data_IF_567854129422
#
_entry.id   IF_567854129422
#
_cell.length_a   1.000
_cell.length_b   1.000
_cell.length_c   1.000
_cell.angle_alpha   90.00
_cell.angle_beta   90.00
_cell.angle_gamma   90.00
#
_symmetry.space_group_name_H-M   'P 1'
#
loop_
_entity.id
_entity.type
_entity.pdbx_description
1 polymer ?
#
# COMPACT_ATOMS: atom_id res chain seq x y z
N UNK A 1 48.67 -20.19 15.42
CA UNK A 1 47.77 -19.89 14.23
C UNK A 1 46.86 -21.47 13.81
N UNK A 2 46.50 -21.65 14.53
CA UNK A 2 46.14 -23.51 14.31
C UNK A 2 44.66 -23.80 15.22
N UNK A 3 44.58 -23.49 16.35
CA UNK A 3 43.81 -23.95 17.01
C UNK A 3 42.25 -23.05 16.71
N UNK A 4 42.11 -21.92 16.26
CA UNK A 4 40.64 -21.33 15.88
C UNK A 4 40.03 -21.99 14.59
N UNK A 5 40.54 -22.43 14.33
CA UNK A 5 39.61 -23.46 12.85
C UNK A 5 38.96 -24.75 13.23
N UNK A 6 39.25 -25.07 14.20
CA UNK A 6 38.74 -26.63 14.95
C UNK A 6 37.53 -26.11 15.28
N UNK A 7 37.19 -24.89 16.09
CA UNK A 7 35.85 -24.65 16.78
C UNK A 7 34.63 -24.40 16.21
N UNK A 8 34.92 -23.96 14.59
CA UNK A 8 33.85 -23.52 13.81
C UNK A 8 32.86 -24.68 13.63
N UNK A 9 33.75 -26.22 12.37
CA UNK A 9 33.47 -27.03 12.05
C UNK A 9 32.28 -27.86 13.61
N UNK A 10 33.09 -27.77 14.80
CA UNK A 10 32.20 -28.79 15.83
C UNK A 10 30.86 -27.76 15.65
N UNK A 11 30.52 -26.58 15.13
CA UNK A 11 29.49 -25.91 15.79
C UNK A 11 28.60 -25.69 14.54
N UNK A 12 29.18 -25.88 13.37
CA UNK A 12 27.81 -26.26 12.10
C UNK A 12 27.54 -27.64 12.16
N UNK A 13 28.31 -28.75 12.65
CA UNK A 13 28.17 -30.10 12.98
C UNK A 13 26.77 -30.16 13.76
N UNK A 14 26.62 -29.47 15.15
CA UNK A 14 25.77 -29.80 15.91
C UNK A 14 24.42 -28.62 16.23
N UNK A 15 24.68 -27.90 15.30
CA UNK A 15 23.49 -27.09 14.53
C UNK A 15 22.70 -27.95 13.37
N UNK A 16 23.18 -28.67 12.40
CA UNK A 16 22.95 -29.33 11.61
C UNK A 16 22.51 -30.76 12.01
N UNK A 17 22.97 -31.32 13.06
CA UNK A 17 22.50 -32.61 13.71
C UNK A 17 20.79 -32.29 14.82
N UNK A 18 20.95 -30.93 15.29
CA UNK A 18 19.69 -30.53 15.75
C UNK A 18 18.49 -30.27 14.94
N UNK A 19 18.72 -29.80 13.78
CA UNK A 19 18.03 -29.55 12.60
C UNK A 19 17.64 -30.69 12.34
N UNK A 20 18.25 -31.66 12.16
CA UNK A 20 17.89 -32.98 11.61
C UNK A 20 16.94 -33.31 12.86
N UNK A 21 17.23 -33.51 13.83
CA UNK A 21 16.37 -33.80 15.03
C UNK A 21 15.38 -33.26 14.91
N UNK A 22 14.92 -31.69 15.21
CA UNK A 22 13.85 -31.05 14.65
C UNK A 22 12.32 -31.55 13.65
N UNK A 23 13.36 -31.36 12.80
CA UNK A 23 13.01 -31.65 11.62
C UNK A 23 11.93 -33.51 11.35
N UNK A 24 13.23 -34.57 11.53
CA UNK A 24 12.77 -36.06 12.45
C UNK A 24 11.21 -35.71 13.57
N UNK A 25 11.07 -34.54 14.18
CA UNK A 25 10.26 -34.78 15.50
C UNK A 25 9.16 -34.40 15.27
N UNK A 26 9.24 -33.02 14.20
CA UNK A 26 7.90 -33.08 13.07
C UNK A 26 7.10 -33.26 12.64
N UNK A 27 8.07 -34.28 11.79
CA UNK A 27 7.54 -35.38 10.80
C UNK A 27 6.50 -36.82 11.73
N UNK A 28 7.49 -37.35 12.79
CA UNK A 28 6.34 -37.59 13.56
C UNK A 28 4.71 -36.95 14.41
N UNK A 29 5.19 -35.57 14.58
CA UNK A 29 4.06 -35.11 15.13
C UNK A 29 2.91 -35.06 14.03
N UNK A 30 3.32 -34.57 12.48
CA UNK A 30 2.40 -35.45 11.66
C UNK A 30 1.77 -36.30 11.17
N UNK A 31 2.27 -37.22 11.70
CA UNK A 31 2.19 -38.88 11.89
C UNK A 31 0.85 -38.96 12.81
N UNK A 32 1.13 -38.53 14.15
CA UNK A 32 0.54 -38.38 15.21
C UNK A 32 -0.96 -37.90 14.75
N UNK A 33 -0.77 -36.66 13.83
CA UNK A 33 -1.94 -35.53 13.96
C UNK A 33 -2.85 -36.46 12.98
N UNK A 34 -2.21 -36.93 12.13
CA UNK A 34 -3.01 -37.45 10.77
C UNK A 34 -3.57 -38.49 12.05
N UNK A 35 -2.82 -39.54 12.52
CA UNK A 35 -3.49 -40.70 12.86
C UNK A 35 -4.52 -40.48 14.41
N UNK A 36 -4.62 -39.66 14.75
CA UNK A 36 -5.67 -38.51 15.76
C UNK A 36 -6.74 -38.39 15.07
N UNK A 37 -6.74 -37.34 14.08
CA UNK A 37 -7.60 -36.80 12.76
C UNK A 37 -8.43 -38.28 11.95
N UNK A 38 -7.71 -39.56 12.07
CA UNK A 38 -8.17 -40.62 11.50
C UNK A 38 -9.11 -41.00 12.28
N UNK A 39 -8.84 -40.94 13.54
CA UNK A 39 -9.39 -41.72 14.69
C UNK A 39 -10.55 -40.54 14.99
N UNK A 40 -10.65 -39.84 15.20
CA UNK A 40 -11.53 -38.36 15.30
C UNK A 40 -12.83 -39.08 14.45
N UNK A 41 -12.25 -39.12 13.20
CA UNK A 41 -13.12 -39.46 11.74
C UNK A 41 -13.98 -40.84 12.07
N UNK A 42 -13.13 -41.45 12.22
CA UNK A 42 -13.56 -43.03 12.48
C UNK A 42 -14.55 -43.14 13.63
N UNK A 43 -14.63 -42.19 14.92
CA UNK A 43 -15.14 -41.91 16.12
C UNK A 43 -16.62 -41.74 16.08
N UNK A 44 -16.37 -40.72 14.54
CA UNK A 44 -17.62 -39.56 14.48
C UNK A 44 -18.28 -40.81 13.16
N UNK A 45 -18.02 -41.74 12.76
CA UNK A 45 -18.34 -42.15 11.49
C UNK A 45 -19.93 -42.77 11.91
N UNK A 46 -20.35 -43.17 12.74
CA UNK A 46 -21.23 -43.38 13.43
C UNK A 46 -22.46 -42.40 13.71
N UNK A 47 -22.12 -41.04 14.08
CA UNK A 47 -22.96 -40.30 14.83
C UNK A 47 -23.53 -39.36 13.45
N UNK A 48 -22.39 -39.27 12.14
CA UNK A 48 -22.75 -38.52 11.01
C UNK A 48 -23.42 -38.93 9.85
N UNK A 49 -23.75 -40.47 9.46
CA UNK A 49 -24.35 -41.09 8.98
C UNK A 49 -23.32 -40.73 7.48
N UNK A 50 -21.99 -41.02 7.80
CA UNK A 50 -21.47 -40.70 5.99
C UNK A 50 -21.15 -41.60 5.47
N UNK A 51 -21.70 -42.88 5.72
CA UNK A 51 -22.00 -43.33 4.65
C UNK A 51 -23.44 -43.40 3.39
N UNK A 52 -24.76 -42.96 4.59
CA UNK A 52 -25.90 -42.94 3.72
C UNK A 52 -25.62 -41.23 3.20
N UNK A 53 -25.12 -40.38 3.72
CA UNK A 53 -24.65 -39.32 3.29
C UNK A 53 -23.81 -38.71 1.62
N UNK A 54 -23.08 -39.77 1.58
CA UNK A 54 -21.92 -39.76 0.41
C UNK A 54 -22.61 -40.71 -0.58
N UNK A 55 -23.82 -41.98 -0.39
CA UNK A 55 -24.33 -42.29 -1.19
C UNK A 55 -25.85 -41.75 -1.77
N UNK A 56 -26.34 -41.27 -1.17
CA UNK A 56 -27.36 -39.93 -1.50
C UNK A 56 -26.35 -38.87 -2.36
N UNK A 57 -25.79 -38.22 -2.22
CA UNK A 57 -24.67 -37.07 -3.02
C UNK A 57 -24.38 -38.21 -4.21
N UNK A 58 -23.98 -39.50 -4.15
CA UNK A 58 -23.33 -40.21 -5.61
C UNK A 58 -24.41 -40.85 -6.17
N UNK A 59 -25.96 -41.12 -5.26
CA UNK A 59 -26.82 -41.55 -5.93
C UNK A 59 -27.55 -40.15 -7.22
N UNK A 60 -27.70 -38.73 -5.96
CA UNK A 60 -27.79 -37.43 -7.16
C UNK A 60 -26.71 -37.35 -8.15
N UNK A 61 -25.59 -37.38 -8.03
CA UNK A 61 -24.75 -37.27 -8.95
C UNK A 61 -24.95 -37.71 -10.37
N UNK A 62 -25.24 -39.41 -9.79
CA UNK A 62 -25.36 -39.97 -10.28
C UNK A 62 -26.97 -40.24 -11.55
N UNK A 63 -27.95 -39.63 -10.95
CA UNK A 63 -29.52 -39.10 -11.72
C UNK A 63 -29.11 -37.69 -12.57
N UNK A 64 -27.93 -36.82 -12.13
CA UNK A 64 -27.69 -36.00 -12.83
C UNK A 64 -27.50 -36.38 -14.71
N UNK A 65 -28.42 -36.65 -15.49
CA UNK A 65 -28.50 -37.24 -16.81
C UNK A 65 -27.17 -36.03 -17.65
N UNK A 66 -26.46 -36.37 -18.77
CA UNK A 66 -26.09 -35.69 -19.53
C UNK A 66 -26.69 -34.17 -20.18
N UNK A 67 -27.72 -34.82 -20.08
CA UNK A 67 -28.98 -33.09 -20.80
C UNK A 67 -29.07 -32.59 -19.69
N UNK A 68 -29.40 -32.52 -18.64
CA UNK A 68 -29.08 -31.59 -17.66
C UNK A 68 -27.64 -30.71 -17.20
N UNK A 69 -26.79 -31.30 -17.50
CA UNK A 69 -25.54 -30.42 -17.50
C UNK A 69 -25.41 -29.50 -18.90
N UNK A 70 -25.71 -30.45 -19.92
CA UNK A 70 -26.05 -29.78 -21.38
C UNK A 70 -27.05 -28.12 -20.76
N UNK A 71 -28.12 -28.86 -20.66
CA UNK A 71 -29.11 -27.27 -20.17
C UNK A 71 -28.67 -26.34 -19.56
N UNK A 72 -28.01 -26.77 -18.40
CA UNK A 72 -27.80 -25.85 -17.32
C UNK A 72 -26.26 -25.55 -17.33
N UNK A 73 -25.83 -25.72 -18.28
CA UNK A 73 -24.84 -24.94 -19.29
C UNK A 73 -25.08 -24.02 -20.54
N UNK A 74 -25.96 -24.66 -20.98
CA UNK A 74 -26.56 -23.61 -22.26
C UNK A 74 -27.10 -22.85 -21.38
N UNK A 75 -28.00 -22.79 -20.50
CA UNK A 75 -29.01 -21.87 -20.00
C UNK A 75 -28.20 -20.64 -19.10
N UNK A 76 -26.85 -21.12 -18.33
CA UNK A 76 -26.12 -20.33 -17.80
C UNK A 76 -25.15 -19.15 -18.56
N UNK A 77 -24.49 -19.74 -19.90
CA UNK A 77 -24.06 -19.51 -21.23
C UNK A 77 -25.31 -17.95 -21.64
N UNK A 78 -26.13 -18.88 -21.97
CA UNK A 78 -27.25 -17.31 -22.17
C UNK A 78 -27.60 -15.88 -21.62
N UNK A 79 -27.88 -16.56 -20.28
CA UNK A 79 -27.90 -15.64 -19.25
C UNK A 79 -27.06 -14.52 -19.17
N UNK A 80 -25.47 -15.20 -19.02
CA UNK A 80 -24.04 -14.70 -18.80
C UNK A 80 -23.95 -13.93 -20.10
N UNK A 81 -24.04 -13.94 -21.39
CA UNK A 81 -24.22 -13.05 -22.48
C UNK A 81 -25.23 -12.11 -22.48
N UNK A 82 -26.61 -12.27 -22.11
CA UNK A 82 -27.55 -11.50 -21.62
C UNK A 82 -27.38 -9.92 -20.78
N UNK A 83 -26.54 -10.95 -19.86
CA UNK A 83 -26.08 -9.67 -18.38
C UNK A 83 -24.82 -8.92 -19.63
N UNK A 84 -23.74 -9.43 -20.09
CA UNK A 84 -22.77 -8.91 -20.92
C UNK A 84 -22.92 -7.89 -21.85
N UNK A 85 -23.99 -8.15 -22.57
CA UNK A 85 -24.63 -7.23 -23.19
C UNK A 85 -25.64 -5.88 -22.66
N UNK A 86 -26.16 -6.45 -21.87
CA UNK A 86 -26.89 -5.33 -20.90
C UNK A 86 -26.07 -4.71 -20.16
N UNK A 87 -24.48 -4.92 -19.42
CA UNK A 87 -23.30 -4.17 -19.10
C UNK A 87 -22.90 -3.49 -19.83
N UNK A 88 -22.62 -3.44 -21.28
CA UNK A 88 -21.60 -3.14 -21.88
C UNK A 88 -22.71 -1.75 -22.58
N UNK A 89 -23.91 -2.66 -22.25
CA UNK A 89 -25.26 -0.77 -23.36
C UNK A 89 -24.72 0.14 -21.96
N UNK A 90 -25.18 -0.48 -21.03
CA UNK A 90 -25.09 0.13 -19.76
C UNK A 90 -23.95 1.17 -19.41
N UNK A 91 -22.51 0.57 -19.86
CA UNK A 91 -21.41 1.37 -19.55
C UNK A 91 -21.44 2.32 -20.23
N UNK A 92 -21.45 2.31 -21.34
CA UNK A 92 -21.40 2.68 -22.49
C UNK A 92 -22.36 4.27 -22.49
N UNK A 93 -23.74 4.23 -22.16
CA UNK A 93 -24.21 5.30 -21.70
C UNK A 93 -23.83 5.73 -20.35
N UNK A 94 -23.36 5.18 -19.29
CA UNK A 94 -23.07 6.27 -18.10
C UNK A 94 -21.72 6.17 -17.28
N UNK A 95 -20.77 5.41 -18.48
CA UNK A 95 -19.50 5.36 -17.97
C UNK A 95 -19.01 4.36 -16.77
N UNK A 96 -20.14 3.71 -16.07
CA UNK A 96 -20.13 2.71 -14.89
C UNK A 96 -19.86 1.60 -14.95
N UNK A 97 -19.66 0.75 -14.23
CA UNK A 97 -20.20 -0.92 -14.47
C UNK A 97 -21.28 -0.97 -13.37
N UNK A 98 -22.36 -1.78 -14.35
CA UNK A 98 -23.67 -1.93 -13.21
C UNK A 98 -23.28 -2.98 -12.26
N UNK A 99 -22.55 -3.99 -12.85
CA UNK A 99 -22.05 -5.39 -12.02
C UNK A 99 -21.48 -4.51 -10.85
N UNK A 100 -20.79 -3.83 -11.02
CA UNK A 100 -19.92 -3.16 -9.95
C UNK A 100 -20.53 -2.84 -9.11
N UNK A 101 -21.32 -1.63 -9.02
CA UNK A 101 -22.42 -1.35 -8.03
C UNK A 101 -23.01 -2.03 -7.14
N UNK A 102 -23.74 -2.91 -7.99
CA UNK A 102 -24.54 -3.63 -7.76
C UNK A 102 -24.04 -5.05 -6.73
N UNK A 103 -22.45 -5.29 -7.05
CA UNK A 103 -21.90 -6.32 -6.19
C UNK A 103 -20.94 -5.76 -4.61
N UNK A 104 -20.98 -4.49 -5.04
CA UNK A 104 -20.53 -3.51 -4.16
C UNK A 104 -21.57 -3.56 -3.40
N UNK A 105 -22.53 -2.93 -3.35
CA UNK A 105 -24.16 -3.03 -2.66
C UNK A 105 -24.16 -4.60 -1.73
N UNK A 106 -23.88 -6.01 -2.82
CA UNK A 106 -24.28 -6.62 -2.03
C UNK A 106 -23.06 -7.47 -1.72
N UNK A 107 -21.99 -7.14 -1.66
CA UNK A 107 -21.08 -7.76 -1.10
C UNK A 107 -20.46 -6.84 0.48
N UNK A 108 -21.23 -5.84 0.37
CA UNK A 108 -20.65 -4.63 1.31
C UNK A 108 -21.15 -5.12 2.88
N UNK A 109 -22.21 -6.17 2.86
CA UNK A 109 -22.56 -6.16 4.41
C UNK A 109 -22.18 -7.37 5.11
N UNK A 110 -21.12 -8.53 3.82
CA UNK A 110 -20.82 -9.69 3.72
C UNK A 110 -18.93 -9.16 3.93
N UNK A 111 -18.53 -7.71 3.87
CA UNK A 111 -16.84 -7.79 3.69
C UNK A 111 -16.82 -6.77 4.84
N UNK A 112 -18.11 -6.60 6.37
CA UNK A 112 -17.66 -5.86 7.23
C UNK A 112 -17.79 -4.59 7.03
N UNK A 113 -18.29 -3.96 6.40
CA UNK A 113 -19.19 -2.71 5.62
C UNK A 113 -19.88 -2.15 7.25
N UNK A 114 -19.28 -1.11 7.97
CA UNK A 114 -20.86 -0.68 8.79
C UNK A 114 -20.72 0.33 7.81
N UNK A 115 -22.12 0.66 7.86
CA UNK A 115 -22.84 1.75 7.10
C UNK A 115 -21.85 3.40 7.15
N UNK A 116 -21.73 4.29 6.24
CA UNK A 116 -22.03 6.14 6.96
C UNK A 116 -23.48 5.79 6.49
N UNK A 117 -23.88 5.93 8.00
CA UNK A 117 -25.14 6.45 7.56
C UNK A 117 -25.56 8.34 7.29
N UNK A 118 -26.18 8.25 5.86
CA UNK A 118 -26.77 9.27 5.67
C UNK A 118 -28.52 9.46 6.62
N UNK A 119 -28.38 10.12 7.74
CA UNK A 119 -29.78 10.43 8.41
C UNK A 119 -30.85 9.33 8.25
N UNK A 120 -31.05 9.01 9.64
CA UNK A 120 -32.20 8.52 10.18
C UNK A 120 -32.70 7.76 11.49
N UNK A 121 -33.26 8.29 11.87
CA UNK A 121 -33.72 8.31 13.48
C UNK A 121 -33.80 6.79 14.49
N UNK A 122 -33.48 6.94 15.63
CA UNK A 122 -33.38 6.34 16.62
C UNK A 122 -32.84 5.27 17.15
N UNK A 123 -32.38 5.19 18.36
CA UNK A 123 -32.36 4.55 19.82
C UNK A 123 -31.71 3.28 19.99
N UNK A 124 -30.52 2.68 20.27
CA UNK A 124 -29.85 2.32 21.17
C UNK A 124 -28.35 2.50 21.56
N UNK A 125 -27.98 2.63 22.84
CA UNK A 125 -26.61 2.97 23.68
C UNK A 125 -26.02 1.65 23.82
N UNK A 126 -24.58 1.72 23.24
CA UNK A 126 -23.29 1.05 23.47
C UNK A 126 -21.65 1.11 23.66
N UNK A 127 -21.09 1.86 24.32
CA UNK A 127 -19.70 1.73 24.72
C UNK A 127 -18.79 0.58 24.31
N UNK A 128 -18.13 1.49 23.75
CA UNK A 128 -16.28 1.38 23.94
C UNK A 128 -15.36 0.27 23.63
N UNK A 129 -14.75 0.73 22.76
CA UNK A 129 -13.42 -0.56 22.65
C UNK A 129 -12.86 -1.06 21.50
N UNK A 130 -11.36 -0.32 21.39
CA UNK A 130 -10.49 -0.91 20.36
C UNK A 130 -10.14 -0.74 18.92
N UNK A 131 -9.82 0.37 18.94
CA UNK A 131 -9.10 0.33 17.21
C UNK A 131 -7.78 0.28 17.22
N UNK A 132 -7.34 -1.14 16.53
CA UNK A 132 -6.29 -1.68 15.97
C UNK A 132 -6.01 -2.49 15.13
N UNK A 133 -6.85 -2.71 14.41
CA UNK A 133 -7.06 -4.29 13.68
C UNK A 133 -7.81 -3.65 12.06
N UNK A 134 -8.01 -2.46 11.80
CA UNK A 134 -8.95 -1.94 10.72
C UNK A 134 -8.26 -1.79 9.52
N UNK A 135 -6.75 -1.95 9.34
CA UNK A 135 -5.74 -1.86 8.31
C UNK A 135 -6.31 -2.84 7.16
N UNK A 136 -6.32 -4.11 7.72
CA UNK A 136 -6.41 -5.51 7.18
C UNK A 136 -7.22 -5.44 5.44
N UNK A 137 -8.05 -4.57 4.98
CA UNK A 137 -8.77 -4.37 3.95
C UNK A 137 -8.04 -3.37 3.00
N UNK A 138 -6.67 -4.32 2.34
CA UNK A 138 -6.27 -3.22 1.29
C UNK A 138 -7.56 -2.92 0.01
N UNK A 139 -7.88 -1.99 0.03
CA UNK A 139 -8.78 -1.13 -0.86
C UNK A 139 -7.62 -1.33 -1.82
N UNK A 140 -7.79 -2.06 -3.56
CA UNK A 140 -7.26 -1.84 -4.41
C UNK A 140 -7.17 -0.69 -4.85
N UNK A 141 -6.51 0.33 -4.05
CA UNK A 141 -6.15 1.52 -4.37
C UNK A 141 -6.09 1.74 -5.83
N UNK A 142 -7.34 2.31 -6.32
CA UNK A 142 -6.87 3.11 -7.96
C UNK A 142 -5.69 4.38 -7.93
N UNK A 143 -5.71 3.98 -8.79
CA UNK A 143 -3.43 4.28 -9.00
C UNK A 143 -3.60 5.59 -8.58
N UNK A 144 -2.64 6.36 -7.45
CA UNK A 144 -2.35 7.48 -6.85
C UNK A 144 -1.25 8.12 -8.11
N UNK A 145 -1.54 8.94 -8.91
CA UNK A 145 -0.56 9.44 -9.59
C UNK A 145 0.51 8.39 -10.45
N UNK A 146 -0.05 7.54 -11.42
CA UNK A 146 0.53 6.43 -11.91
C UNK A 146 2.15 6.80 -12.36
N UNK A 147 2.70 7.55 -12.63
CA UNK A 147 4.18 8.53 -12.78
C UNK A 147 4.60 8.96 -11.71
N UNK A 148 4.56 9.26 -10.02
CA UNK A 148 4.66 9.99 -9.23
C UNK A 148 5.38 11.48 -9.91
N UNK A 149 4.51 12.09 -10.66
CA UNK A 149 5.17 13.23 -11.34
C UNK A 149 4.80 14.06 -10.22
N UNK A 150 6.14 14.74 -10.39
CA UNK A 150 6.07 16.25 -9.74
C UNK A 150 4.78 17.44 -10.60
N UNK A 151 4.04 17.88 -9.61
CA UNK A 151 3.10 18.63 -10.45
C UNK A 151 3.15 20.28 -10.59
N UNK A 152 4.33 21.20 -10.37
CA UNK A 152 4.67 21.79 -11.67
C UNK A 152 5.78 21.53 -12.44
N UNK A 153 7.15 20.65 -11.64
CA UNK A 153 8.12 20.59 -12.62
C UNK A 153 7.54 19.62 -13.84
N UNK A 154 6.93 18.92 -14.05
CA UNK A 154 6.91 17.33 -14.73
C UNK A 154 4.96 17.49 -15.12
N UNK A 155 3.83 17.70 -14.09
CA UNK A 155 2.91 18.15 -15.22
C UNK A 155 2.46 19.08 -15.26
N UNK A 156 2.31 20.27 -15.00
CA UNK A 156 2.03 21.39 -15.22
C UNK A 156 3.13 21.66 -16.65
N UNK A 157 4.08 21.62 -16.72
CA UNK A 157 5.38 22.02 -17.91
C UNK A 157 4.56 21.01 -19.08
N UNK A 158 4.22 19.52 -18.96
CA UNK A 158 3.68 18.40 -20.11
C UNK A 158 2.27 19.11 -20.43
N UNK A 159 1.17 19.43 -19.63
CA UNK A 159 0.13 20.31 -19.73
C UNK A 159 0.45 21.30 -20.91
N UNK A 160 1.37 22.50 -20.34
CA UNK A 160 1.40 23.77 -21.00
C UNK A 160 2.26 23.15 -22.32
N UNK A 161 2.91 22.36 -22.37
CA UNK A 161 3.95 21.87 -24.16
C UNK A 161 2.49 21.08 -24.96
N UNK A 162 2.14 20.27 -24.26
CA UNK A 162 1.47 19.53 -25.12
C UNK A 162 -0.17 19.28 -25.25
N UNK A 163 -0.94 20.70 -24.25
CA UNK A 163 -1.90 20.65 -24.10
C UNK A 163 -3.03 19.37 -23.48
N UNK A 164 -2.12 18.52 -23.24
CA UNK A 164 -3.03 17.48 -22.82
C UNK A 164 -3.02 17.39 -20.87
N UNK A 165 -3.69 16.86 -20.32
CA UNK A 165 -3.63 16.56 -18.92
C UNK A 165 -3.00 14.82 -18.70
N UNK A 166 -1.58 14.83 -18.14
CA UNK A 166 -0.86 13.48 -17.95
C UNK A 166 -1.81 12.70 -16.67
N UNK A 167 -2.38 13.20 -16.00
CA UNK A 167 -3.25 12.67 -15.00
C UNK A 167 -4.90 13.22 -14.96
N UNK A 168 -5.56 12.12 -14.71
CA UNK A 168 -7.00 12.25 -14.44
C UNK A 168 -7.28 13.57 -13.10
N UNK A 169 -8.35 14.32 -13.12
CA UNK A 169 -8.64 15.08 -12.23
C UNK A 169 -8.51 14.45 -10.53
N UNK A 170 -9.64 12.81 -10.98
CA UNK A 170 -9.19 11.68 -9.99
C UNK A 170 -7.70 11.71 -9.27
N UNK A 171 -7.26 11.43 -10.38
CA UNK A 171 -5.88 10.78 -9.55
C UNK A 171 -5.09 11.87 -9.01
N UNK A 172 -5.43 13.49 -9.49
CA UNK A 172 -4.84 14.68 -8.90
C UNK A 172 -5.88 14.84 -7.31
N UNK A 173 -6.99 14.73 -7.31
CA UNK A 173 -7.89 14.98 -5.98
C UNK A 173 -7.18 13.81 -4.44
N UNK A 174 -6.72 12.38 -5.60
CA UNK A 174 -6.39 11.41 -4.62
C UNK A 174 -4.90 11.83 -4.06
N UNK A 175 -4.35 12.27 -5.04
CA UNK A 175 -3.14 13.43 -4.49
C UNK A 175 -3.03 14.02 -3.13
N UNK A 176 -4.32 15.05 -3.19
CA UNK A 176 -4.54 15.83 -2.68
C UNK A 176 -5.44 15.61 -1.43
N UNK A 177 -6.01 14.45 -1.26
CA UNK A 177 -6.28 13.96 -0.10
C UNK A 177 -5.60 13.29 0.40
N UNK A 178 -4.23 12.42 0.30
CA UNK A 178 -2.93 12.26 0.55
C UNK A 178 -2.59 13.20 1.32
N UNK A 179 -2.15 13.94 0.83
CA UNK A 179 -1.51 15.26 1.36
C UNK A 179 -2.28 16.05 2.65
N UNK A 180 -3.42 16.09 2.52
CA UNK A 180 -4.14 16.71 3.73
C UNK A 180 -4.00 15.39 4.80
N UNK A 181 -4.11 14.03 4.46
CA UNK A 181 -3.81 13.04 5.53
C UNK A 181 -2.96 12.65 6.02
N UNK A 182 -1.87 13.39 5.16
CA UNK A 182 -0.31 13.02 5.47
C UNK A 182 0.49 14.57 6.83
N UNK A 183 0.00 15.31 6.24
CA UNK A 183 0.62 17.08 6.65
C UNK A 183 0.17 17.35 7.13
N UNK A 184 -1.33 17.21 8.11
CA UNK A 184 -2.21 17.70 8.88
C UNK A 184 -2.54 17.04 10.51
N UNK A 185 -2.78 17.88 11.65
CA UNK A 185 -3.32 16.78 12.31
C UNK A 185 -4.05 18.34 13.07
N UNK A 186 -4.52 17.70 14.47
CA UNK A 186 -5.53 18.50 14.91
C UNK A 186 -5.18 19.89 15.91
N UNK A 187 -3.69 19.38 16.18
CA UNK A 187 -2.92 20.34 16.92
C UNK A 187 -2.31 21.48 15.68
N UNK A 188 -2.59 21.41 14.62
CA UNK A 188 -2.01 22.25 13.51
C UNK A 188 -2.89 23.68 14.13
N UNK A 189 -4.76 24.04 14.60
CA UNK A 189 -4.69 25.29 14.85
C UNK A 189 -3.89 26.39 15.91
N UNK A 190 -3.22 25.26 16.37
CA UNK A 190 -2.47 25.95 17.65
C UNK A 190 -1.25 26.77 17.26
N UNK A 191 -0.61 26.29 15.92
CA UNK A 191 0.25 26.96 15.12
C UNK A 191 0.69 27.35 14.12
N UNK A 192 0.54 28.96 14.14
CA UNK A 192 -0.04 29.39 13.22
C UNK A 192 0.60 29.49 11.56
N UNK A 193 1.51 29.19 11.20
CA UNK A 193 2.19 28.39 10.19
C UNK A 193 1.29 27.62 9.67
N UNK A 194 1.18 26.61 10.13
CA UNK A 194 0.59 25.20 10.07
C UNK A 194 -0.91 25.53 9.82
N UNK A 195 -1.52 26.56 10.87
CA UNK A 195 -3.38 26.58 10.42
C UNK A 195 -3.42 27.19 8.95
N UNK A 196 -2.57 28.29 8.53
CA UNK A 196 -2.77 28.40 6.94
C UNK A 196 -2.24 27.65 6.47
N UNK A 197 -1.28 26.65 6.83
CA UNK A 197 -1.05 25.35 5.90
C UNK A 197 -2.38 24.22 5.58
N UNK A 198 -2.98 24.52 6.53
CA UNK A 198 -4.55 23.53 7.00
C UNK A 198 -5.52 23.53 5.92
N UNK A 199 -5.60 24.93 5.95
CA UNK A 199 -5.97 25.44 4.76
C UNK A 199 -5.76 25.61 3.74
N UNK A 200 -4.88 25.83 3.30
CA UNK A 200 -3.93 25.82 1.76
C UNK A 200 -4.23 24.25 1.02
N UNK A 201 -4.16 23.15 1.96
CA UNK A 201 -4.20 21.27 1.30
C UNK A 201 -5.47 21.21 0.81
N UNK A 202 -6.40 22.41 1.53
CA UNK A 202 -7.95 22.14 1.07
C UNK A 202 -8.38 22.71 0.31
N UNK A 203 -7.43 23.77 -0.49
CA UNK A 203 -7.72 24.87 -1.69
C UNK A 203 -7.39 24.18 -2.89
N UNK A 204 -8.26 24.31 -3.42
CA UNK A 204 -8.63 23.81 -5.47
C UNK A 204 -7.97 24.40 -5.84
N UNK A 205 -7.66 25.87 -6.35
CA UNK A 205 -7.27 26.82 -6.67
C UNK A 205 -5.24 26.52 -6.23
N UNK A 206 -4.61 26.00 -7.23
CA UNK A 206 -3.44 26.37 -7.30
C UNK A 206 -2.79 27.52 -6.87
N UNK A 207 -2.96 28.69 -7.66
CA UNK A 207 -2.19 30.06 -7.11
C UNK A 207 -2.81 30.21 -5.81
N UNK A 208 -4.07 29.87 -5.07
CA UNK A 208 -4.35 30.35 -4.09
C UNK A 208 -3.91 29.41 -3.05
N UNK A 209 -3.33 28.06 -2.90
CA UNK A 209 -2.26 27.27 -2.53
C UNK A 209 -0.79 27.60 -1.99
N UNK A 210 -0.44 28.48 -3.63
CA UNK A 210 0.81 29.06 -3.60
C UNK A 210 1.35 30.17 -2.81
N UNK A 211 0.41 31.28 -2.94
CA UNK A 211 -0.02 32.29 -1.86
C UNK A 211 0.08 31.78 -0.45
N UNK A 212 -0.75 31.05 0.28
CA UNK A 212 -1.28 30.92 1.36
C UNK A 212 0.07 29.99 2.16
N UNK A 213 0.67 29.38 1.31
CA UNK A 213 2.12 28.99 1.44
C UNK A 213 3.46 29.85 2.06
N UNK A 214 3.37 30.73 0.84
CA UNK A 214 4.05 32.30 1.35
C UNK A 214 3.66 32.96 2.48
N UNK A 215 2.15 33.50 2.60
CA UNK A 215 1.79 33.61 3.80
C UNK A 215 2.00 32.75 5.55
N UNK A 216 2.36 31.11 4.94
CA UNK A 216 2.57 30.88 6.16
C UNK A 216 4.04 30.80 6.26
N UNK A 217 4.89 30.87 5.30
CA UNK A 217 6.40 31.33 5.48
C UNK A 217 6.44 32.73 6.03
N UNK A 218 5.87 33.95 6.00
CA UNK A 218 5.82 34.95 6.41
C UNK A 218 5.06 34.97 7.88
N UNK A 219 5.08 34.08 8.61
CA UNK A 219 4.54 34.00 9.42
C UNK A 219 5.26 33.34 10.38
N UNK A 220 6.08 32.11 9.80
CA UNK A 220 7.21 31.28 10.38
C UNK A 220 7.65 30.64 9.14
N UNK A 221 9.11 31.25 9.11
CA UNK A 221 10.14 31.04 7.85
C UNK A 221 10.24 29.52 8.01
N UNK A 222 10.17 28.60 8.70
CA UNK A 222 10.34 27.47 9.24
C UNK A 222 9.06 26.34 9.41
N UNK A 223 8.39 26.56 7.95
CA UNK A 223 7.35 25.87 7.75
C UNK A 223 7.72 24.34 7.23
N UNK A 224 7.72 23.60 7.41
CA UNK A 224 8.27 22.36 6.38
C UNK A 224 6.96 21.86 5.01
N UNK A 225 5.79 22.09 5.86
CA UNK A 225 4.79 21.84 4.54
C UNK A 225 5.09 23.16 4.08
N UNK A 226 4.94 24.20 4.32
CA UNK A 226 5.13 25.08 2.70
C UNK A 226 5.91 24.88 1.97
N UNK A 227 7.05 24.75 2.14
CA UNK A 227 7.84 24.18 1.45
C UNK A 227 7.57 23.22 0.76
N UNK A 228 6.98 22.50 1.08
CA UNK A 228 6.91 21.12 0.10
C UNK A 228 5.50 21.19 -0.74
N UNK A 229 5.18 22.38 -0.21
CA UNK A 229 3.51 22.74 -1.35
C UNK A 229 4.37 23.71 -2.47
N UNK A 230 5.19 24.43 -2.38
CA UNK A 230 6.05 25.42 -3.15
C UNK A 230 6.99 24.58 -4.34
N UNK A 231 7.67 23.40 -3.70
CA UNK A 231 8.45 22.41 -4.61
C UNK A 231 7.53 21.04 -5.14
N UNK A 232 6.00 20.59 -5.14
CA UNK A 232 5.18 20.93 -5.32
C UNK A 232 4.59 21.09 -6.73
N UNK A 233 3.76 22.77 -6.43
CA UNK A 233 3.31 23.51 -7.05
C UNK A 233 4.02 24.85 -8.22
N UNK A 234 4.74 24.64 -7.41
CA UNK A 234 5.18 26.36 -8.28
C UNK A 234 6.89 26.04 -9.04
N UNK A 235 7.57 24.97 -8.36
CA UNK A 235 8.53 24.83 -9.16
C UNK A 235 8.55 24.24 -10.70
N UNK A 236 9.38 24.30 -11.66
CA UNK A 236 9.32 24.75 -12.91
C UNK A 236 9.91 23.91 -13.66
N UNK A 237 11.11 23.48 -13.05
CA UNK A 237 12.06 22.27 -12.99
C UNK A 237 12.26 21.79 -12.04
N UNK A 238 12.92 20.12 -12.09
CA UNK A 238 13.07 19.59 -11.22
C UNK A 238 14.12 20.03 -10.13
N UNK A 239 15.44 20.64 -10.46
CA UNK A 239 16.54 21.29 -9.71
C UNK A 239 15.77 22.54 -8.87
N UNK A 240 14.75 23.22 -9.31
CA UNK A 240 13.82 24.16 -8.66
C UNK A 240 13.10 23.14 -7.61
N UNK A 241 12.90 22.21 -7.45
CA UNK A 241 11.81 20.99 -6.72
C UNK A 241 12.83 20.85 -5.68
N UNK A 242 13.84 20.26 -5.86
CA UNK A 242 15.31 20.33 -5.38
C UNK A 242 15.58 21.28 -4.06
N UNK A 243 15.30 21.87 -4.77
CA UNK A 243 15.55 23.82 -3.80
C UNK A 243 14.78 23.72 -2.85
N UNK A 244 13.27 23.85 -2.96
CA UNK A 244 11.95 23.93 -2.12
C UNK A 244 12.40 22.67 -1.21
N UNK A 245 12.44 21.44 -1.73
CA UNK A 245 12.93 20.17 -0.87
C UNK A 245 14.14 20.07 0.80
N UNK A 246 15.37 20.90 -0.09
CA UNK A 246 16.28 21.29 0.72
C UNK A 246 15.73 22.25 1.65
N UNK A 247 15.64 23.03 1.33
CA UNK A 247 14.72 23.78 2.68
C UNK A 247 13.63 23.41 3.45
N UNK A 248 12.46 22.80 2.83
CA UNK A 248 11.45 21.47 3.78
C UNK A 248 12.23 20.59 4.39
N UNK A 249 13.79 19.79 4.21
CA UNK A 249 14.20 19.10 4.77
C UNK A 249 14.51 19.64 5.82
N UNK A 250 15.56 20.69 5.94
CA UNK A 250 15.97 21.51 6.71
C UNK A 250 14.65 21.91 8.34
N UNK A 251 13.51 22.53 7.87
CA UNK A 251 12.87 22.54 8.64
C UNK A 251 11.94 21.50 9.20
N UNK A 252 11.61 20.48 8.46
CA UNK A 252 11.46 19.44 8.64
C UNK A 252 11.44 18.16 9.51
N UNK A 253 13.50 18.31 9.65
CA UNK A 253 14.30 17.70 10.42
C UNK A 253 13.82 18.35 12.05
N UNK A 254 14.39 19.76 11.94
CA UNK A 254 13.91 20.50 13.11
C UNK A 254 12.76 20.52 13.69
N UNK A 255 11.77 20.65 12.95
CA UNK A 255 10.35 19.40 13.69
C UNK A 255 10.61 18.06 14.05
N UNK A 256 11.15 17.36 13.54
CA UNK A 256 10.76 15.74 13.86
C UNK A 256 11.54 15.64 15.23
N UNK A 257 12.59 16.36 15.05
CA UNK A 257 13.25 15.78 15.86
C UNK A 257 12.66 16.60 17.78
N UNK A 258 12.11 18.05 17.45
CA UNK A 258 11.52 18.30 18.60
C UNK A 258 9.80 17.58 18.75
N UNK A 259 9.12 17.02 17.77
CA UNK A 259 8.18 16.30 18.29
C UNK A 259 8.67 14.76 18.96
N UNK A 260 9.89 14.30 18.09
CA UNK A 260 9.98 13.21 19.08
C UNK A 260 10.60 13.32 20.47
N UNK A 261 11.00 14.62 20.84
CA UNK A 261 11.15 14.15 22.45
C UNK A 261 9.76 14.56 23.20
N UNK A 262 8.80 15.01 22.64
CA UNK A 262 7.57 15.41 23.11
C UNK A 262 6.01 14.08 22.97
N UNK A 263 6.71 13.28 22.28
CA UNK A 263 5.49 11.99 21.60
C UNK A 263 4.96 11.82 23.20
N UNK A 264 5.43 11.56 23.66
CA UNK A 264 4.84 10.44 24.64
C UNK A 264 4.16 11.39 26.13
N UNK A 265 4.07 12.79 25.55
CA UNK A 265 3.25 13.68 26.75
C UNK A 265 1.65 13.66 26.79
N UNK A 266 1.18 13.23 25.24
CA UNK A 266 -0.01 13.64 25.32
C UNK A 266 -0.62 13.28 23.67
N UNK A 267 -1.86 12.64 23.83
CA UNK A 267 -1.99 12.48 22.64
C UNK A 267 -2.34 13.30 21.20
N UNK A 268 -2.23 14.75 21.33
CA UNK A 268 -1.57 15.53 20.92
C UNK A 268 -0.44 15.31 20.20
N UNK A 269 0.37 15.12 20.87
CA UNK A 269 2.46 16.01 20.91
C UNK A 269 2.09 14.02 19.97
N UNK A 270 1.80 12.83 20.28
CA UNK A 270 1.41 11.79 19.41
C UNK A 270 1.11 12.11 17.87
N UNK A 271 -0.15 12.68 17.86
CA UNK A 271 -0.18 13.07 16.56
C UNK A 271 0.32 13.90 16.17
N UNK A 272 0.75 14.89 16.42
CA UNK A 272 2.10 16.10 15.97
C UNK A 272 3.68 14.83 15.46
N UNK A 273 3.84 14.03 16.32
CA UNK A 273 5.05 13.16 16.05
C UNK A 273 4.82 12.56 14.63
N UNK A 274 3.43 11.86 14.40
CA UNK A 274 3.00 11.30 13.35
C UNK A 274 3.14 12.02 12.05
N UNK A 275 2.31 13.16 12.05
CA UNK A 275 2.67 14.10 11.22
C UNK A 275 3.36 14.24 10.63
N UNK A 276 4.88 14.87 11.36
CA UNK A 276 5.73 15.35 11.11
C UNK A 276 6.91 14.53 10.75
N UNK A 277 6.82 12.76 11.15
CA UNK A 277 7.52 12.04 10.30
C UNK A 277 6.99 11.97 9.35
N UNK A 278 5.45 11.83 8.84
CA UNK A 278 5.07 11.69 7.77
C UNK A 278 5.67 12.37 6.43
N UNK A 279 5.78 13.76 7.21
CA UNK A 279 6.47 15.14 6.25
C UNK A 279 7.84 14.58 5.93
N UNK A 280 8.18 14.70 7.15
CA UNK A 280 10.21 14.21 6.55
C UNK A 280 10.11 12.97 5.86
N UNK A 281 9.87 11.64 5.95
CA UNK A 281 9.62 10.72 5.29
C UNK A 281 9.09 11.19 3.76
N UNK A 282 8.32 12.08 3.57
CA UNK A 282 7.72 12.45 2.45
C UNK A 282 8.93 13.35 1.52
N UNK A 283 9.58 14.54 2.16
CA UNK A 283 10.61 14.99 1.77
C UNK A 283 11.69 14.51 0.99
N UNK A 284 12.03 13.64 1.74
CA UNK A 284 13.48 12.54 1.58
C UNK A 284 13.08 11.72 0.65
N UNK A 285 12.03 11.19 0.49
CA UNK A 285 11.39 10.02 -0.72
C UNK A 285 11.27 11.32 -1.97
N UNK A 286 10.99 12.66 -2.05
CA UNK A 286 10.97 13.54 -3.02
C UNK A 286 12.57 14.29 -3.38
N UNK A 287 13.27 14.33 -2.33
CA UNK A 287 14.62 14.32 -2.69
C UNK A 287 15.28 13.22 -3.35
N UNK A 288 15.02 12.14 -3.03
CA UNK A 288 15.54 11.12 -3.95
C UNK A 288 15.45 10.67 -5.23
N UNK A 289 13.73 10.99 -5.16
CA UNK A 289 13.55 11.46 -6.64
C UNK A 289 13.91 12.77 -7.48
N UNK A 290 13.93 13.42 -7.20
CA UNK A 290 14.83 14.86 -7.79
C UNK A 290 16.64 14.16 -8.31
N UNK A 291 16.96 13.45 -7.20
CA UNK A 291 18.20 13.24 -7.62
C UNK A 291 17.97 12.05 -8.60
N UNK A 292 17.70 11.23 -8.87
CA UNK A 292 17.22 10.20 -10.06
C UNK A 292 17.26 10.90 -10.74
N UNK A 293 15.85 11.88 -10.97
CA UNK A 293 15.97 12.89 -12.00
C UNK A 293 16.59 13.59 -12.68
N UNK A 294 17.56 13.67 -11.66
CA UNK A 294 18.92 14.85 -12.19
C UNK A 294 19.73 13.65 -12.73
N UNK A 295 19.65 12.41 -13.17
CA UNK A 295 20.67 11.88 -12.93
C UNK A 295 21.87 11.14 -11.94
N UNK A 296 21.55 11.05 -10.65
CA UNK A 296 22.67 11.26 -9.25
C UNK A 296 21.47 9.59 -8.75
N UNK A 297 21.48 8.78 -9.70
CA UNK A 297 21.01 7.55 -9.31
C UNK A 297 22.03 6.90 -8.67
N UNK A 298 23.11 6.88 -7.69
CA UNK A 298 23.68 6.49 -6.29
C UNK A 298 23.40 6.90 -5.05
N UNK A 299 22.76 8.65 -5.52
CA UNK A 299 22.57 9.15 -4.17
C UNK A 299 21.03 9.11 -3.99
N UNK A 300 20.40 8.57 -4.97
CA UNK A 300 18.56 8.67 -4.47
C UNK A 300 18.80 6.86 -4.24
N UNK A 301 19.55 5.99 -4.53
CA UNK A 301 19.29 4.27 -4.27
C UNK A 301 19.54 5.04 -2.57
N UNK A 302 20.99 5.20 -2.25
CA UNK A 302 21.21 5.60 -0.96
C UNK A 302 19.93 6.36 -0.13
N UNK A 303 19.36 7.30 -0.41
CA UNK A 303 18.55 8.20 0.23
C UNK A 303 17.16 7.20 0.55
N UNK A 304 16.58 6.44 -0.37
CA UNK A 304 15.95 5.38 -0.20
C UNK A 304 16.22 4.07 0.81
N UNK A 305 17.23 3.82 0.34
CA UNK A 305 17.89 2.82 1.63
C UNK A 305 17.85 3.15 3.14
N UNK A 306 18.52 4.36 3.17
CA UNK A 306 18.17 5.30 4.80
C UNK A 306 16.66 5.46 5.21
N UNK A 307 15.92 5.73 4.37
CA UNK A 307 14.33 5.60 4.51
C UNK A 307 14.01 4.44 5.00
N UNK A 308 14.42 2.84 4.18
CA UNK A 308 13.78 1.79 4.57
C UNK A 308 14.14 1.36 5.41
N UNK A 309 15.49 2.07 6.22
CA UNK A 309 16.18 1.43 7.38
C UNK A 309 15.70 1.84 8.81
N UNK A 310 15.18 3.43 8.40
CA UNK A 310 15.03 4.24 9.57
C UNK A 310 13.32 4.04 9.52
N UNK A 311 12.66 3.84 8.70
CA UNK A 311 10.78 4.06 8.97
C UNK A 311 10.43 2.55 8.50
N UNK A 312 10.89 1.21 9.22
CA UNK A 312 10.43 0.26 8.54
C UNK A 312 9.45 -0.35 8.51
N UNK A 313 8.13 -0.10 9.54
CA UNK A 313 6.84 -0.07 9.30
C UNK A 313 6.13 0.72 8.73
N UNK A 314 6.65 2.17 8.19
CA UNK A 314 5.89 3.30 7.60
C UNK A 314 5.88 2.85 5.93
N UNK A 315 4.99 2.11 5.47
CA UNK A 315 4.96 1.61 4.13
C UNK A 315 4.06 2.80 3.06
N UNK A 316 3.73 3.57 3.61
CA UNK A 316 3.08 4.67 3.29
C UNK A 316 3.08 5.64 2.07
N UNK A 317 4.61 5.67 2.07
CA UNK A 317 4.71 5.89 0.73
C UNK A 317 5.29 5.39 -0.92
N UNK A 318 5.49 3.93 -0.68
CA UNK A 318 5.74 2.74 -1.78
C UNK A 318 7.08 3.10 -1.97
N UNK A 319 8.18 3.66 -0.94
CA UNK A 319 9.80 3.54 -0.92
C UNK A 319 10.43 2.31 -1.95
N UNK A 320 9.93 1.44 -1.51
CA UNK A 320 10.31 0.22 -2.67
C UNK A 320 10.19 0.23 -3.53
N UNK A 321 9.23 0.68 -3.88
CA UNK A 321 9.16 1.19 -5.77
C UNK A 321 9.35 1.66 -6.26
N UNK A 322 10.23 3.16 -6.01
CA UNK A 322 11.19 4.09 -6.33
C UNK A 322 12.44 3.44 -6.04
N UNK A 323 12.90 2.81 -5.15
CA UNK A 323 13.98 2.03 -5.11
C UNK A 323 14.20 1.21 -6.30
N UNK A 324 13.55 -0.05 -6.47
CA UNK A 324 13.44 -0.78 -7.56
C UNK A 324 13.81 0.52 -8.84
N UNK A 325 12.91 0.99 -9.28
CA UNK A 325 13.21 1.54 -9.89
C UNK A 325 14.63 2.17 -10.38
N UNK A 326 15.11 2.96 -9.06
CA UNK A 326 16.58 3.14 -9.56
C UNK A 326 17.14 2.55 -9.57
N UNK A 327 17.63 1.05 -8.47
CA UNK A 327 18.05 0.15 -9.04
C UNK A 327 18.22 -0.74 -10.19
N UNK A 328 16.56 -1.13 -11.13
CA UNK A 328 16.64 -1.16 -12.41
C UNK A 328 17.31 -0.33 -13.45
N UNK A 329 17.51 1.25 -13.41
CA UNK A 329 18.13 2.27 -14.02
C UNK A 329 19.60 1.97 -13.90
N UNK A 330 20.25 1.37 -13.01
CA UNK A 330 21.73 0.81 -12.58
C UNK A 330 22.05 -0.32 -13.06
N UNK A 331 20.85 -1.12 -13.65
CA UNK A 331 21.18 -2.37 -13.63
C UNK A 331 21.26 -3.32 -12.47
N UNK A 332 21.15 -2.82 -11.66
CA UNK A 332 21.58 -3.69 -10.33
C UNK A 332 20.85 -4.81 -9.91
N UNK A 333 20.58 -5.78 -10.79
CA UNK A 333 19.70 -7.05 -10.54
C UNK A 333 19.77 -7.69 -8.96
N UNK A 334 20.89 -7.99 -8.77
CA UNK A 334 21.06 -8.72 -7.59
C UNK A 334 20.84 -7.91 -6.72
N UNK A 335 20.65 -6.78 -6.73
CA UNK A 335 20.38 -5.59 -5.51
C UNK A 335 18.47 -5.66 -5.54
N UNK A 336 17.92 -5.61 -6.53
CA UNK A 336 16.72 -5.88 -7.10
C UNK A 336 16.18 -7.05 -6.31
N UNK A 337 17.03 -8.16 -6.19
CA UNK A 337 16.52 -9.53 -6.39
C UNK A 337 16.10 -9.42 -4.35
N UNK A 338 17.42 -8.92 -4.05
CA UNK A 338 17.79 -8.65 -2.69
C UNK A 338 16.32 -7.98 -2.23
N UNK A 339 15.65 -6.54 -2.48
CA UNK A 339 14.78 -6.18 -2.19
C UNK A 339 13.67 -7.13 -2.45
N UNK A 340 13.27 -7.41 -3.22
CA UNK A 340 11.79 -8.28 -3.94
C UNK A 340 11.76 -9.28 -2.99
N UNK A 341 12.74 -9.84 -2.29
CA UNK A 341 13.48 -11.21 -1.42
C UNK A 341 12.31 -10.61 -0.08
N UNK A 342 12.42 -9.84 0.26
CA UNK A 342 11.49 -9.37 1.30
C UNK A 342 9.87 -9.29 1.41
N UNK A 343 9.31 -8.95 -0.43
CA UNK A 343 8.12 -9.27 -0.67
C UNK A 343 7.81 -10.45 -1.17
N UNK A 344 8.68 -11.32 -0.87
CA UNK A 344 8.18 -12.45 -1.41
C UNK A 344 7.06 -13.75 -0.87
N UNK A 345 7.14 -13.52 0.50
CA UNK A 345 5.67 -13.77 1.11
C UNK A 345 4.56 -13.69 1.14
N UNK A 346 3.43 -14.08 1.26
CA UNK A 346 2.07 -13.87 0.95
C UNK A 346 1.41 -13.04 1.58
N UNK A 347 1.85 -13.32 3.43
CA UNK A 347 1.43 -12.35 3.95
C UNK A 347 1.84 -10.78 3.46
N UNK A 348 2.60 -10.24 2.70
CA UNK A 348 2.45 -8.91 2.58
C UNK A 348 2.02 -8.42 1.06
N UNK A 349 1.60 -7.70 1.42
CA UNK A 349 0.32 -6.64 0.28
C UNK A 349 1.55 -6.56 -1.22
N UNK A 350 1.47 -7.37 -1.96
CA UNK A 350 1.90 -7.08 -3.57
C UNK A 350 1.96 -6.21 -4.22
N UNK A 351 2.09 -5.23 -4.66
CA UNK A 351 2.13 -4.41 -5.79
C UNK A 351 2.31 -4.86 -7.07
N UNK A 352 1.77 -4.15 -8.28
CA UNK A 352 1.57 -4.22 -9.24
C UNK A 352 3.26 -4.31 -10.00
N UNK A 353 3.72 -3.09 -9.44
CA UNK A 353 5.62 -3.04 -9.67
C UNK A 353 6.38 -4.47 -9.16
N UNK A 354 5.63 -4.96 -7.48
CA UNK A 354 6.55 -6.10 -7.55
C UNK A 354 6.38 -7.35 -8.26
N UNK A 355 5.00 -7.42 -8.60
CA UNK A 355 4.59 -8.82 -9.28
C UNK A 355 5.16 -8.64 -10.75
N UNK A 356 5.21 -7.01 -11.31
CA UNK A 356 5.35 -7.37 -12.67
C UNK A 356 7.36 -7.47 -12.76
N UNK A 357 7.97 -6.68 -11.75
CA UNK A 357 9.44 -6.73 -11.56
C UNK A 357 9.77 -8.11 -11.34
N UNK A 358 9.57 -8.65 -10.04
CA UNK A 358 9.66 -10.40 -10.29
C UNK A 358 9.28 -10.93 -11.48
N UNK A 359 8.38 -11.26 -12.17
CA UNK A 359 8.20 -11.67 -13.16
C UNK A 359 9.12 -11.61 -14.32
N UNK A 360 9.24 -10.37 -14.72
CA UNK A 360 10.35 -10.12 -15.53
C UNK A 360 11.69 -10.59 -15.58
N UNK A 361 12.32 -10.27 -14.20
CA UNK A 361 13.33 -11.00 -13.83
C UNK A 361 13.62 -12.21 -13.99
N UNK A 362 12.79 -13.06 -13.54
CA UNK A 362 12.28 -14.46 -13.53
C UNK A 362 12.34 -14.75 -15.24
N UNK A 363 11.86 -14.06 -16.08
CA UNK A 363 11.73 -14.77 -17.74
C UNK A 363 13.11 -14.01 -18.38
N UNK A 364 14.00 -12.73 -17.81
CA UNK A 364 15.40 -12.38 -17.96
C UNK A 364 16.03 -13.97 -17.75
N UNK A 365 16.13 -14.36 -16.75
CA UNK A 365 16.51 -15.05 -15.78
C UNK A 365 16.96 -16.46 -16.79
N UNK A 366 15.48 -16.91 -17.29
CA UNK A 366 15.34 -18.44 -18.31
C UNK A 366 15.76 -17.51 -19.62
N UNK A 367 16.01 -16.70 -19.96
CA UNK A 367 16.61 -15.94 -21.34
C UNK A 367 18.01 -16.14 -21.73
N UNK A 368 18.49 -15.47 -20.61
CA UNK A 368 20.27 -15.48 -20.78
C UNK A 368 20.64 -17.17 -20.70
#
# INVERSE_FOLDING_TARGET
MADAVNSGEFSSSLVSRVRSLLSRGLSYAWIIFIAASVATVYHFRVYLRLYENFVVVTGFINTLTPKFYVALTGTSSIISGLILVFEYCYFKKYGISFIEQVSVNHLRPLMGGTEPAASTVGFFTSTGENESSRQLLSECKVWRNPLNLFRGAEYNRYTWITGREPLTYYDMNLSAQDHQTFFTCDSDSLRPSDAVMQKAWRERIPQARIKAAYQALDVLNDCATAYVLLAEEEATTIADAEKYFQQALKAGESAYRKSQQQQHLSSQYEAQHKRDTNVLIYIRRRLAMCARRLGRIKEAVKIMRDLMKEFPLLSMVNIHENLLEALLEMQAYADVQAVLAKYDDISLPKSATICYTAALLKARAVSE
#
